data_IF_300630495975
#
_entry.id   IF_300630495975
#
_cell.length_a   1.000
_cell.length_b   1.000
_cell.length_c   1.000
_cell.angle_alpha   90.00
_cell.angle_beta   90.00
_cell.angle_gamma   90.00
#
_symmetry.space_group_name_H-M   'P 1'
#
loop_
_entity.id
_entity.type
_entity.pdbx_description
1 polymer ?
#
# COMPACT_ATOMS: atom_id res chain seq x y z
N UNK A 1 -11.12 -1.23 5.34
CA UNK A 1 -12.12 0.02 4.46
C UNK A 1 -13.22 0.08 4.58
N UNK A 2 -13.58 1.44 5.68
CA UNK A 2 -15.04 1.39 5.50
C UNK A 2 -15.21 2.59 4.72
N UNK A 3 -16.43 1.98 4.14
CA UNK A 3 -17.79 2.37 3.37
C UNK A 3 -17.17 3.38 2.24
N UNK A 4 -16.51 2.45 1.65
CA UNK A 4 -16.00 2.74 -0.39
C UNK A 4 -17.52 3.79 -0.76
N UNK A 5 -18.42 2.94 -0.39
CA UNK A 5 -20.19 3.74 -0.92
C UNK A 5 -20.35 5.40 -0.49
N UNK A 6 -19.34 5.58 0.49
CA UNK A 6 -19.38 6.72 1.16
C UNK A 6 -19.02 8.11 0.61
N UNK A 7 -17.43 7.30 0.67
CA UNK A 7 -16.76 7.98 -0.43
C UNK A 7 -16.76 8.25 -1.88
N UNK A 8 -17.52 7.33 -2.31
CA UNK A 8 -18.53 7.73 -3.71
C UNK A 8 -19.15 8.85 -3.45
N UNK A 9 -20.65 8.89 -2.63
CA UNK A 9 -21.26 9.82 -2.47
C UNK A 9 -20.59 10.69 -2.59
N UNK A 10 -19.63 11.40 -1.86
CA UNK A 10 -18.97 12.50 -1.62
C UNK A 10 -18.96 13.05 -2.98
N UNK A 11 -17.87 11.83 -3.86
CA UNK A 11 -17.36 12.09 -5.10
C UNK A 11 -18.21 12.87 -6.20
N UNK A 12 -19.55 11.91 -6.00
CA UNK A 12 -21.04 11.78 -6.93
C UNK A 12 -21.18 13.31 -6.83
N UNK A 13 -21.57 13.62 -5.13
CA UNK A 13 -21.91 14.93 -4.88
C UNK A 13 -21.59 16.10 -5.09
N UNK A 14 -20.49 15.93 -5.03
CA UNK A 14 -19.75 17.17 -5.05
C UNK A 14 -19.24 17.96 -6.84
N UNK A 15 -19.32 16.78 -7.46
CA UNK A 15 -19.54 16.87 -9.03
C UNK A 15 -21.05 16.64 -9.64
N UNK A 16 -21.79 16.99 -8.71
CA UNK A 16 -23.14 17.78 -8.70
C UNK A 16 -23.86 16.14 -9.90
N UNK A 17 -23.32 15.21 -9.28
CA UNK A 17 -23.86 14.15 -10.80
C UNK A 17 -25.04 13.96 -9.83
N UNK A 18 -26.45 13.32 -10.45
CA UNK A 18 -27.97 12.32 -10.07
C UNK A 18 -27.41 11.32 -9.79
N UNK A 19 -28.11 10.33 -9.02
CA UNK A 19 -27.95 9.16 -8.85
C UNK A 19 -28.17 8.40 -10.31
N UNK A 20 -29.24 8.87 -11.00
CA UNK A 20 -29.44 8.16 -12.68
C UNK A 20 -28.39 8.22 -13.37
N UNK A 21 -27.28 9.64 -13.14
CA UNK A 21 -26.59 10.03 -14.16
C UNK A 21 -25.02 8.95 -13.76
N UNK A 22 -24.95 9.03 -12.20
CA UNK A 22 -23.64 7.64 -11.75
C UNK A 22 -24.00 6.39 -11.84
N UNK A 23 -25.70 5.74 -11.76
CA UNK A 23 -25.62 4.62 -12.29
C UNK A 23 -25.53 4.24 -13.33
N UNK A 24 -25.36 4.99 -14.37
CA UNK A 24 -26.06 4.58 -15.71
C UNK A 24 -26.73 3.34 -16.32
N UNK A 25 -26.07 2.30 -17.22
CA UNK A 25 -26.65 1.18 -17.15
C UNK A 25 -25.71 0.09 -16.24
N UNK A 26 -24.63 0.51 -15.59
CA UNK A 26 -23.96 0.02 -14.85
C UNK A 26 -25.03 -0.97 -13.23
N UNK A 27 -25.70 -0.32 -13.13
CA UNK A 27 -26.53 -0.41 -11.68
C UNK A 27 -27.80 0.42 -11.87
N UNK A 28 -28.93 -0.24 -11.04
CA UNK A 28 -29.84 0.70 -10.22
C UNK A 28 -29.84 2.18 -9.82
N UNK A 29 -30.30 3.04 -10.20
CA UNK A 29 -30.29 4.14 -8.93
C UNK A 29 -30.65 3.21 -7.41
N UNK A 30 -31.58 2.65 -7.02
CA UNK A 30 -31.72 1.50 -5.87
C UNK A 30 -30.49 1.05 -5.02
N UNK A 31 -29.90 0.18 -6.34
CA UNK A 31 -28.44 -0.49 -5.83
C UNK A 31 -27.62 0.45 -5.47
N UNK A 32 -27.12 1.38 -6.13
CA UNK A 32 -26.40 2.90 -6.04
C UNK A 32 -26.50 3.38 -4.56
N UNK A 33 -27.76 3.54 -4.37
CA UNK A 33 -28.16 4.46 -3.18
C UNK A 33 -28.11 3.51 -1.78
N UNK A 34 -28.24 2.12 -2.03
CA UNK A 34 -28.09 1.38 -0.90
C UNK A 34 -26.36 1.41 -0.93
N UNK A 35 -25.70 0.78 -1.85
CA UNK A 35 -24.60 1.27 -2.23
C UNK A 35 -23.58 2.20 -0.96
N UNK A 36 -23.78 3.39 -1.69
CA UNK A 36 -24.06 4.99 -0.88
C UNK A 36 -23.90 4.69 0.24
N UNK A 37 -25.34 4.31 0.98
CA UNK A 37 -25.62 4.14 2.45
C UNK A 37 -24.74 2.87 3.39
N UNK A 38 -23.58 2.13 2.90
CA UNK A 38 -23.34 0.84 3.21
C UNK A 38 -24.16 -0.19 3.31
N UNK A 39 -25.47 -0.33 3.05
CA UNK A 39 -26.30 -1.45 3.05
C UNK A 39 -26.65 -2.48 2.12
N UNK A 40 -25.79 -2.25 1.59
CA UNK A 40 -25.24 -3.32 0.05
C UNK A 40 -23.75 -3.06 -0.60
N UNK A 41 -22.99 -4.12 -0.85
CA UNK A 41 -22.10 -4.07 -1.45
C UNK A 41 -22.32 -4.16 -2.82
N UNK A 42 -21.06 -3.90 -4.09
CA UNK A 42 -21.20 -3.70 -5.49
C UNK A 42 -20.51 -4.37 -5.78
N UNK A 43 -20.37 -5.23 -7.25
CA UNK A 43 -19.05 -6.08 -8.13
C UNK A 43 -18.08 -5.15 -8.26
N UNK A 44 -17.37 -5.20 -8.42
CA UNK A 44 -16.40 -4.63 -8.93
C UNK A 44 -16.05 -4.23 -10.10
N UNK A 45 -16.57 -4.99 -11.23
CA UNK A 45 -16.87 -4.74 -12.38
C UNK A 45 -17.88 -3.33 -12.30
N UNK A 46 -19.16 -3.74 -12.07
CA UNK A 46 -20.14 -2.13 -11.73
C UNK A 46 -19.39 -0.78 -11.23
N UNK A 47 -18.61 -1.39 -9.86
CA UNK A 47 -17.77 -0.26 -9.17
C UNK A 47 -16.95 0.23 -10.42
N UNK A 48 -16.17 0.33 -11.20
CA UNK A 48 -15.40 0.84 -12.32
C UNK A 48 -16.07 1.26 -13.47
N UNK A 49 -16.96 1.30 -13.19
CA UNK A 49 -18.48 1.67 -14.63
C UNK A 49 -18.71 3.12 -14.00
N UNK A 50 -19.21 2.80 -12.79
CA UNK A 50 -19.78 4.10 -12.00
C UNK A 50 -18.87 5.20 -12.12
N UNK A 51 -17.60 4.84 -10.99
CA UNK A 51 -16.34 5.62 -11.57
C UNK A 51 -16.07 6.57 -12.86
N UNK A 52 -16.49 5.86 -13.76
CA UNK A 52 -15.94 6.59 -14.99
C UNK A 52 -17.06 7.21 -15.61
N UNK A 53 -18.43 6.71 -14.96
CA UNK A 53 -19.45 7.90 -15.27
C UNK A 53 -19.76 9.09 -14.39
N UNK A 54 -18.70 9.42 -13.40
CA UNK A 54 -18.62 10.28 -12.72
C UNK A 54 -17.38 11.26 -13.01
N UNK A 55 -16.38 10.45 -14.35
CA UNK A 55 -15.03 10.67 -14.34
C UNK A 55 -13.79 10.77 -13.43
N UNK A 56 -14.30 9.43 -12.61
CA UNK A 56 -13.28 9.61 -11.62
C UNK A 56 -12.26 8.69 -11.29
N UNK A 57 -11.01 8.38 -11.77
CA UNK A 57 -10.14 7.53 -11.88
C UNK A 57 -10.20 6.44 -10.16
N UNK A 58 -9.72 5.29 -10.77
CA UNK A 58 -9.90 4.74 -9.25
C UNK A 58 -8.21 5.23 -8.43
N UNK A 59 -7.37 5.99 -8.98
CA UNK A 59 -6.38 6.38 -8.08
C UNK A 59 -7.02 7.48 -6.76
N UNK A 60 -7.29 8.38 -7.66
CA UNK A 60 -8.44 9.05 -6.88
C UNK A 60 -9.30 9.37 -6.25
N UNK A 61 -9.99 7.82 -6.33
CA UNK A 61 -11.21 7.73 -5.74
C UNK A 61 -10.07 6.89 -4.18
N UNK A 62 -9.41 5.84 -4.63
CA UNK A 62 -8.43 5.01 -3.77
C UNK A 62 -7.64 5.98 -2.25
N UNK A 63 -7.02 7.03 -3.05
CA UNK A 63 -6.45 8.12 -2.10
C UNK A 63 -7.48 8.55 -1.65
N UNK A 64 -8.52 9.56 -1.59
CA UNK A 64 -9.63 9.79 -0.74
C UNK A 64 -9.99 8.58 0.05
N UNK A 65 -10.46 7.42 -0.40
CA UNK A 65 -10.81 6.19 0.77
C UNK A 65 -10.11 5.64 1.89
N UNK A 66 -8.71 6.20 1.57
CA UNK A 66 -7.62 5.86 2.31
C UNK A 66 -7.33 7.38 3.21
N UNK A 67 -7.92 7.97 3.19
CA UNK A 67 -7.23 9.61 3.88
C UNK A 67 -6.21 9.99 3.11
N UNK A 68 -5.97 9.62 2.06
CA UNK A 68 -4.45 10.24 1.68
C UNK A 68 -3.56 9.31 2.34
N UNK A 69 -3.75 8.49 2.82
CA UNK A 69 -2.73 7.41 3.29
C UNK A 69 -1.75 6.67 2.15
N UNK A 70 -0.91 6.92 2.19
CA UNK A 70 -0.35 6.32 0.67
C UNK A 70 -0.25 4.57 1.33
N UNK A 71 -0.24 3.68 0.39
CA UNK A 71 -0.20 2.32 0.76
C UNK A 71 1.11 2.09 1.45
N UNK A 72 1.09 0.92 2.43
CA UNK A 72 1.99 1.10 3.29
C UNK A 72 3.41 0.87 2.88
N UNK A 73 3.47 0.19 1.41
CA UNK A 73 5.07 -0.08 1.12
C UNK A 73 5.51 1.38 0.34
N UNK A 74 4.08 2.21 -0.49
CA UNK A 74 4.83 3.35 -0.90
C UNK A 74 4.90 4.22 0.37
N UNK A 75 4.06 4.43 1.42
CA UNK A 75 4.61 5.10 2.33
C UNK A 75 5.95 5.07 3.00
N UNK A 76 6.25 3.40 3.47
CA UNK A 76 8.20 3.52 3.65
C UNK A 76 8.93 3.70 2.79
N UNK A 77 8.96 3.09 1.30
CA UNK A 77 9.46 3.81 1.11
C UNK A 77 9.78 5.83 0.18
N UNK A 78 8.29 6.00 0.59
CA UNK A 78 8.87 7.91 0.90
C UNK A 78 9.51 8.08 1.79
N UNK A 79 9.44 7.18 2.87
CA UNK A 79 10.14 7.28 4.22
C UNK A 79 12.08 6.95 4.22
N UNK A 80 12.00 6.26 3.65
CA UNK A 80 13.48 5.63 3.40
C UNK A 80 14.30 6.95 2.24
N UNK A 81 13.91 7.17 1.31
CA UNK A 81 14.44 8.30 0.55
C UNK A 81 15.18 9.10 1.28
N UNK A 82 14.53 10.11 1.91
CA UNK A 82 15.08 10.87 2.85
C UNK A 82 16.11 10.72 3.68
N UNK A 83 16.27 9.74 4.53
CA UNK A 83 16.70 9.24 5.17
C UNK A 83 18.35 8.75 4.67
N UNK A 84 17.78 7.89 3.73
CA UNK A 84 18.90 7.27 2.21
C UNK A 84 19.71 8.45 2.20
N UNK A 85 19.17 9.53 1.44
CA UNK A 85 20.31 10.65 1.38
C UNK A 85 21.00 11.58 2.13
N UNK A 86 20.49 11.38 3.41
CA UNK A 86 20.97 12.22 4.49
C UNK A 86 22.07 11.66 5.36
N UNK A 87 21.73 10.17 5.38
CA UNK A 87 22.81 8.79 5.83
C UNK A 87 22.47 9.01 7.15
N UNK A 88 21.34 9.45 7.14
CA UNK A 88 20.34 9.50 9.18
C UNK A 88 19.88 7.45 9.39
N UNK A 89 21.26 7.10 9.79
CA UNK A 89 21.23 6.03 10.86
C UNK A 89 20.40 5.80 11.92
N UNK A 90 19.81 7.02 12.67
CA UNK A 90 19.20 6.73 13.97
C UNK A 90 17.99 6.43 12.89
N UNK A 91 17.84 7.84 12.31
CA UNK A 91 16.22 7.65 11.45
C UNK A 91 15.84 6.26 10.68
N UNK A 92 16.59 5.49 9.96
CA UNK A 92 16.38 4.03 9.79
C UNK A 92 16.19 3.35 10.90
N UNK A 93 16.94 3.03 11.73
CA UNK A 93 16.52 2.23 13.48
C UNK A 93 15.57 2.59 13.70
N UNK A 94 15.30 3.95 13.39
CA UNK A 94 13.52 4.38 14.42
C UNK A 94 12.47 3.18 12.96
N UNK A 95 12.89 3.70 11.56
CA UNK A 95 11.70 2.78 10.94
C UNK A 95 11.85 1.80 11.57
N UNK A 96 13.05 0.92 11.56
CA UNK A 96 12.87 -0.68 11.95
C UNK A 96 12.69 -0.85 13.43
N UNK A 97 12.76 -0.29 13.75
CA UNK A 97 11.52 -0.19 15.44
C UNK A 97 10.09 -0.81 15.12
N UNK A 98 9.87 0.52 14.26
CA UNK A 98 8.17 0.47 13.79
C UNK A 98 7.85 -0.76 12.83
N UNK A 99 8.49 -1.19 12.35
CA UNK A 99 8.29 -2.37 11.50
C UNK A 99 8.14 -3.60 12.65
N UNK A 100 9.19 -4.24 13.53
CA UNK A 100 9.41 -4.64 14.21
C UNK A 100 7.99 -4.83 15.13
N UNK A 101 7.48 -3.50 15.41
CA UNK A 101 6.29 -3.68 16.37
C UNK A 101 5.20 -4.19 15.37
N UNK A 102 4.64 -3.85 14.27
CA UNK A 102 3.83 -4.18 13.07
C UNK A 102 3.85 -5.72 12.71
N UNK A 103 5.00 -5.88 12.69
CA UNK A 103 5.26 -7.90 12.71
C UNK A 103 4.68 -8.32 14.02
N UNK A 104 4.50 -7.81 15.09
CA UNK A 104 4.03 -8.66 16.24
C UNK A 104 2.80 -8.61 16.36
N UNK A 105 1.74 -7.50 15.67
CA UNK A 105 0.65 -7.55 16.06
C UNK A 105 -0.18 -7.61 14.55
N UNK A 106 0.45 -8.33 13.04
CA UNK A 106 -0.41 -8.39 12.03
C UNK A 106 -0.85 -9.90 11.61
N UNK A 107 -1.61 -10.15 10.95
CA UNK A 107 -1.10 -11.45 10.16
C UNK A 107 -0.29 -11.76 9.29
N UNK A 108 -0.06 -10.34 8.49
CA UNK A 108 1.19 -10.03 7.87
C UNK A 108 2.97 -10.17 8.60
N UNK A 109 3.17 -10.60 9.57
CA UNK A 109 4.54 -10.82 9.89
C UNK A 109 5.76 -10.87 8.71
N UNK A 110 5.47 -12.00 7.61
CA UNK A 110 6.93 -11.91 6.86
C UNK A 110 7.03 -9.96 6.22
N UNK A 111 6.13 -9.29 6.01
CA UNK A 111 6.57 -8.38 4.93
C UNK A 111 7.08 -7.54 6.12
N UNK A 112 6.70 -7.22 7.53
CA UNK A 112 7.08 -6.03 7.78
C UNK A 112 8.66 -6.90 8.60
N UNK A 113 8.98 -8.40 8.52
CA UNK A 113 9.89 -9.12 8.99
C UNK A 113 11.27 -8.50 7.64
N UNK A 114 10.99 -8.96 6.19
CA UNK A 114 11.37 -8.09 4.69
C UNK A 114 11.71 -7.12 4.94
N UNK A 115 11.16 -5.66 5.05
CA UNK A 115 10.82 -4.61 5.73
C UNK A 115 12.35 -4.06 6.40
N UNK A 116 12.13 -4.54 8.00
CA UNK A 116 13.44 -4.63 8.47
C UNK A 116 14.30 -5.02 7.66
N UNK A 117 15.15 -6.42 7.43
CA UNK A 117 15.64 -6.97 7.00
C UNK A 117 16.55 -5.96 5.75
N UNK A 118 15.47 -5.03 4.82
CA UNK A 118 15.81 -3.97 4.36
C UNK A 118 16.47 -2.97 4.41
N UNK A 119 16.14 -2.65 5.63
CA UNK A 119 16.37 -1.14 6.42
C UNK A 119 17.95 -2.18 6.89
N UNK A 120 17.87 -3.13 7.61
CA UNK A 120 19.18 -3.42 8.06
C UNK A 120 20.22 -3.06 7.03
N UNK A 121 19.95 -3.45 6.09
CA UNK A 121 20.76 -3.69 4.40
C UNK A 121 21.50 -2.86 4.15
N UNK A 122 20.34 -0.88 4.36
CA UNK A 122 20.11 -0.15 3.81
C UNK A 122 21.32 0.55 5.30
N UNK A 123 21.32 0.29 6.42
CA UNK A 123 21.98 0.72 7.43
C UNK A 123 23.58 -0.19 7.17
N UNK A 124 23.87 -0.87 6.92
CA UNK A 124 24.78 -1.66 6.15
C UNK A 124 26.01 -1.05 5.24
N UNK A 125 25.58 -0.56 4.43
CA UNK A 125 26.01 0.11 3.42
C UNK A 125 26.15 1.17 3.38
N UNK A 126 25.97 1.75 4.93
CA UNK A 126 26.70 3.42 5.31
C UNK A 126 27.09 2.93 6.52
N UNK A 127 27.49 2.43 7.32
CA UNK A 127 28.07 1.95 8.32
C UNK A 127 28.48 0.65 8.49
N UNK A 128 29.65 0.48 8.39
CA UNK A 128 30.40 -0.85 8.27
C UNK A 128 30.71 -1.08 9.59
N UNK A 129 30.31 -1.13 11.00
CA UNK A 129 30.00 -1.64 12.19
C UNK A 129 28.82 -1.81 12.73
N UNK A 130 28.14 -2.22 11.44
CA UNK A 130 27.14 -3.05 11.15
C UNK A 130 26.93 -4.28 10.76
N UNK A 131 26.61 -5.50 10.82
CA UNK A 131 26.66 -6.75 9.90
C UNK A 131 25.14 -6.78 9.49
N UNK A 132 24.86 -7.60 8.61
CA UNK A 132 23.41 -8.91 7.97
C UNK A 132 23.82 -9.98 8.39
N UNK A 133 22.75 -10.41 9.12
CA UNK A 133 22.65 -12.03 9.84
C UNK A 133 22.35 -12.84 8.71
N UNK A 134 23.16 -14.09 8.48
CA UNK A 134 23.25 -15.11 7.35
C UNK A 134 21.46 -15.40 7.44
N UNK A 135 20.70 -15.73 8.30
CA UNK A 135 19.39 -16.09 8.84
C UNK A 135 18.60 -15.17 7.99
N UNK A 136 18.38 -14.02 7.93
CA UNK A 136 18.08 -13.08 7.17
C UNK A 136 18.15 -12.82 6.14
N UNK A 137 19.23 -13.06 5.43
CA UNK A 137 19.59 -12.94 3.63
C UNK A 137 18.94 -14.55 3.44
N UNK A 138 18.83 -15.52 4.25
CA UNK A 138 18.21 -16.67 3.93
C UNK A 138 17.11 -16.29 3.85
N UNK A 139 16.04 -16.07 4.80
CA UNK A 139 14.74 -15.53 4.61
C UNK A 139 14.26 -14.76 3.65
N UNK A 140 15.18 -13.91 2.83
CA UNK A 140 14.78 -12.82 1.73
C UNK A 140 14.75 -13.75 0.72
N UNK A 141 15.79 -14.72 0.52
CA UNK A 141 16.17 -15.34 -0.71
C UNK A 141 15.07 -16.70 -0.79
N UNK A 142 14.66 -16.76 0.54
CA UNK A 142 13.83 -17.95 0.29
C UNK A 142 12.04 -17.19 -0.31
N UNK A 143 12.28 -16.04 0.11
CA UNK A 143 10.77 -15.39 0.07
C UNK A 143 11.00 -15.40 -1.69
N UNK A 144 12.27 -14.48 -2.47
CA UNK A 144 12.44 -14.02 -3.71
C UNK A 144 11.98 -15.89 -4.59
N UNK A 145 12.76 -16.47 -4.17
CA UNK A 145 12.58 -17.86 -5.06
C UNK A 145 10.90 -18.32 -4.85
N UNK A 146 10.38 -18.50 -3.77
CA UNK A 146 8.92 -18.64 -3.90
C UNK A 146 7.97 -17.86 -4.51
N UNK A 147 8.70 -16.49 -4.90
CA UNK A 147 7.57 -15.30 -5.87
C UNK A 147 8.21 -15.86 -7.02
N UNK A 148 6.66 -15.95 -8.00
CA UNK A 148 6.90 -16.18 -9.32
C UNK A 148 6.87 -15.16 -10.14
N UNK A 149 6.28 -14.04 -9.76
CA UNK A 149 6.29 -12.59 -10.62
C UNK A 149 6.47 -11.62 -9.96
N UNK A 150 8.02 -10.76 -9.74
CA UNK A 150 8.52 -9.90 -9.60
C UNK A 150 7.82 -8.51 -9.53
N UNK A 151 7.44 -7.93 -8.52
CA UNK A 151 6.98 -6.77 -9.00
C UNK A 151 8.01 -5.74 -8.21
N UNK A 152 7.93 -4.24 -8.12
CA UNK A 152 8.82 -3.54 -7.37
C UNK A 152 8.88 -3.94 -6.09
N UNK A 153 8.38 -4.20 -5.50
CA UNK A 153 9.16 -4.51 -3.98
C UNK A 153 10.05 -5.86 -4.14
N UNK A 154 9.72 -7.03 -4.38
CA UNK A 154 10.88 -7.77 -4.69
C UNK A 154 11.94 -7.08 -5.87
N UNK A 155 12.26 -6.68 -6.61
CA UNK A 155 13.17 -5.71 -7.19
C UNK A 155 14.07 -4.89 -6.21
N UNK A 156 13.07 -4.09 -5.20
CA UNK A 156 13.69 -3.18 -4.27
C UNK A 156 14.90 -4.20 -3.35
N UNK A 157 14.25 -5.74 -2.92
CA UNK A 157 14.70 -6.06 -1.90
C UNK A 157 15.88 -6.79 -2.29
N UNK A 158 15.89 -7.16 -4.05
CA UNK A 158 16.75 -8.09 -4.44
C UNK A 158 17.98 -6.62 -4.68
N UNK A 159 17.54 -5.62 -5.49
CA UNK A 159 19.11 -4.74 -5.96
C UNK A 159 19.42 -4.12 -5.11
N UNK A 160 18.99 -4.05 -3.24
CA UNK A 160 19.47 -3.85 -1.79
C UNK A 160 19.93 -4.64 -1.47
N UNK A 161 20.13 -5.88 -1.21
CA UNK A 161 20.64 -6.77 -0.46
C UNK A 161 21.59 -7.83 -1.44
N UNK A 162 21.26 -8.17 -2.63
CA UNK A 162 22.01 -8.29 -4.15
C UNK A 162 23.78 -8.91 -3.43
N UNK A 163 24.47 -7.84 -2.35
CA UNK A 163 25.71 -7.71 -2.59
C UNK A 163 26.16 -8.00 -1.03
N UNK A 164 25.14 -9.07 -0.15
CA UNK A 164 25.17 -9.34 1.19
C UNK A 164 25.59 -10.87 0.41
#
# INVERSE_FOLDING_TARGET
MEHLGKVFREFRTSGNYSLKEAAGESCSTSQLSRFELGESDLAVSRFFEILDNIHVTIENFMDKARNFHNHEHVSMMAQIIPLYYSNDIAGFQKLQREQLEKSKSSTTSLYFELNWILLQGLICQRDASYDMKQDDLDKVADYLFKTEEWTMYELILFGNLYSF
#
